data_IF_092078699811
#
_entry.id   IF_092078699811
#
_cell.length_a   1.000
_cell.length_b   1.000
_cell.length_c   1.000
_cell.angle_alpha   90.00
_cell.angle_beta   90.00
_cell.angle_gamma   90.00
#
_symmetry.space_group_name_H-M   'P 1'
#
loop_
_entity.id
_entity.type
_entity.pdbx_description
1 polymer ?
#
# COMPACT_ATOMS: atom_id res chain seq x y z
N UNK A 1 20.08 -12.28 20.32
CA UNK A 1 19.41 -11.68 20.24
C UNK A 1 19.24 -11.20 18.42
N UNK A 2 17.28 -11.59 18.02
CA UNK A 2 17.32 -10.98 17.01
C UNK A 2 16.47 -9.07 16.78
N UNK A 3 17.58 -8.66 16.36
CA UNK A 3 16.70 -6.75 16.35
C UNK A 3 15.53 -7.06 15.70
N UNK A 4 14.65 -6.52 16.64
CA UNK A 4 13.11 -6.34 16.85
C UNK A 4 12.28 -4.92 15.84
N UNK A 5 12.14 -4.84 14.69
CA UNK A 5 11.00 -3.94 13.91
C UNK A 5 10.11 -3.71 15.29
N UNK A 6 9.26 -2.61 15.87
CA UNK A 6 8.42 -1.98 16.79
C UNK A 6 7.52 -1.48 16.29
N UNK A 7 6.54 -2.06 15.73
CA UNK A 7 5.49 -1.04 14.92
C UNK A 7 4.35 -0.81 16.11
N UNK A 8 4.16 0.30 16.14
CA UNK A 8 3.41 0.91 17.09
C UNK A 8 1.74 1.32 16.25
N UNK A 9 1.01 0.16 16.26
CA UNK A 9 -0.07 0.83 15.19
C UNK A 9 -1.15 1.38 15.41
N UNK A 10 -1.27 1.47 16.90
CA UNK A 10 -2.15 2.78 17.31
C UNK A 10 -1.61 4.42 16.72
N UNK A 11 -0.56 4.40 16.99
CA UNK A 11 -0.05 6.03 17.06
C UNK A 11 0.23 5.82 15.13
N UNK A 12 0.20 4.72 14.28
CA UNK A 12 0.05 5.03 12.83
C UNK A 12 -1.10 5.35 12.36
N UNK A 13 -2.24 4.32 12.81
CA UNK A 13 -3.48 4.82 12.63
C UNK A 13 -4.10 6.30 13.08
N UNK A 14 -3.34 7.00 14.18
CA UNK A 14 -3.83 8.51 14.92
C UNK A 14 -2.98 9.42 13.84
N UNK A 15 -1.65 9.12 13.35
CA UNK A 15 -0.66 10.09 12.63
C UNK A 15 -1.61 9.65 11.45
N UNK A 16 -1.93 8.66 10.68
CA UNK A 16 -2.57 8.80 9.50
C UNK A 16 -4.02 9.57 9.80
N UNK A 17 -4.87 9.42 10.69
CA UNK A 17 -5.93 10.15 10.49
C UNK A 17 -5.29 11.33 10.89
N UNK A 18 -4.57 12.39 11.10
CA UNK A 18 -4.10 13.57 10.81
C UNK A 18 -3.61 14.09 9.39
N UNK A 19 -3.06 13.37 9.24
CA UNK A 19 -2.15 13.78 7.46
C UNK A 19 -3.95 13.36 6.72
N UNK A 20 -4.36 12.72 6.34
CA UNK A 20 -5.61 12.81 5.97
C UNK A 20 -6.38 13.84 6.04
N UNK A 21 -7.30 14.04 6.67
CA UNK A 21 -8.06 15.50 7.22
C UNK A 21 -7.52 16.44 6.42
N UNK A 22 -5.83 16.46 7.09
CA UNK A 22 -5.17 17.76 6.14
C UNK A 22 -5.21 17.54 4.72
N UNK A 23 -4.27 16.93 4.31
CA UNK A 23 -4.78 16.00 3.09
C UNK A 23 -6.35 16.29 2.00
N UNK A 24 -7.02 15.95 2.84
CA UNK A 24 -8.66 15.96 2.37
C UNK A 24 -9.41 17.36 1.95
N UNK A 25 -8.52 18.43 3.11
CA UNK A 25 -8.76 19.71 3.17
C UNK A 25 -8.19 20.44 1.94
N UNK A 26 -7.65 19.75 1.51
CA UNK A 26 -6.90 20.80 0.04
C UNK A 26 -7.21 19.99 -1.35
N UNK A 27 -8.28 18.57 -1.21
CA UNK A 27 -8.09 17.74 -2.59
C UNK A 27 -7.42 16.75 -2.99
N UNK A 28 -6.10 16.60 -1.76
CA UNK A 28 -5.22 15.91 -1.84
C UNK A 28 -5.58 14.20 -1.32
N UNK A 29 -5.73 12.77 -2.40
CA UNK A 29 -5.47 11.75 -1.68
C UNK A 29 -4.57 11.11 -1.09
N UNK A 30 -4.82 10.27 0.13
CA UNK A 30 -3.08 9.69 0.44
C UNK A 30 -2.95 8.34 0.58
N UNK A 31 -2.04 7.34 0.18
CA UNK A 31 -1.59 6.26 -0.02
C UNK A 31 -1.04 5.86 1.00
N UNK A 32 -1.52 5.01 1.73
CA UNK A 32 -0.45 4.35 2.73
C UNK A 32 0.44 3.51 2.08
N UNK A 33 1.67 3.60 2.20
CA UNK A 33 2.56 2.66 1.52
C UNK A 33 3.41 1.27 2.73
N UNK A 34 3.08 0.46 2.14
CA UNK A 34 3.47 -1.10 3.11
C UNK A 34 5.18 -1.49 2.85
N UNK A 35 5.78 -1.18 1.46
CA UNK A 35 6.81 -1.55 1.40
C UNK A 35 8.05 -1.95 2.88
N UNK A 36 8.47 -0.86 3.72
CA UNK A 36 8.89 -0.67 4.50
C UNK A 36 8.87 -1.86 5.51
N UNK A 37 7.64 -2.22 5.79
CA UNK A 37 7.18 -3.40 6.37
C UNK A 37 6.82 -4.85 5.99
N UNK A 38 7.20 -5.23 4.74
CA UNK A 38 7.40 -6.46 3.53
C UNK A 38 5.48 -6.41 3.38
N UNK A 39 5.00 -5.66 3.36
CA UNK A 39 3.58 -5.85 2.88
C UNK A 39 2.62 -6.21 4.25
N UNK A 40 2.78 -5.89 5.45
CA UNK A 40 2.27 -6.36 7.13
C UNK A 40 0.65 -6.29 6.33
N UNK A 41 0.12 -7.01 7.08
CA UNK A 41 -1.33 -6.80 6.80
C UNK A 41 -1.88 -6.11 7.91
N UNK A 42 -1.22 -5.92 9.03
CA UNK A 42 -1.70 -5.22 10.27
C UNK A 42 -1.21 -3.55 10.30
N UNK A 43 -0.56 -3.46 9.57
CA UNK A 43 -0.09 -1.94 8.79
C UNK A 43 -0.67 -1.61 8.12
N UNK A 44 -1.24 -2.29 6.87
CA UNK A 44 -2.33 -1.93 5.87
C UNK A 44 -3.55 -1.50 6.80
N UNK A 45 -3.84 -2.60 7.50
CA UNK A 45 -5.36 -1.93 8.81
C UNK A 45 -5.10 -1.12 9.29
N UNK A 46 -3.86 -0.54 10.21
CA UNK A 46 -3.78 0.34 11.13
C UNK A 46 -3.90 1.93 9.95
N UNK A 47 -3.44 1.54 8.71
CA UNK A 47 -3.87 2.78 7.80
C UNK A 47 -5.48 3.07 7.21
N UNK A 48 -6.21 1.99 7.22
CA UNK A 48 -7.32 1.45 6.89
C UNK A 48 -8.47 2.53 7.86
N UNK A 49 -8.17 2.05 9.39
CA UNK A 49 -8.34 2.02 10.40
C UNK A 49 -8.43 4.11 10.38
N UNK A 50 -7.40 4.77 10.14
CA UNK A 50 -6.75 5.95 10.09
C UNK A 50 -7.49 6.69 8.66
N UNK A 51 -8.34 6.12 7.90
CA UNK A 51 -9.69 6.64 6.77
C UNK A 51 -8.88 6.47 5.55
N UNK A 52 -7.71 6.11 5.55
CA UNK A 52 -7.16 5.84 4.07
C UNK A 52 -8.09 4.46 2.99
N UNK A 53 -8.15 4.70 1.78
CA UNK A 53 -8.86 4.05 1.22
C UNK A 53 -7.97 3.04 -0.11
N UNK A 54 -6.51 3.86 -0.43
CA UNK A 54 -5.50 3.61 -0.84
C UNK A 54 -4.27 2.65 -0.35
N UNK A 55 -3.64 1.33 -0.12
CA UNK A 55 -2.32 0.83 0.15
C UNK A 55 -1.44 0.73 -1.42
N UNK A 56 -0.34 1.26 -1.44
CA UNK A 56 0.81 0.84 -2.03
C UNK A 56 1.79 0.25 -1.81
N UNK A 57 2.19 -0.68 -2.65
CA UNK A 57 3.88 -1.63 -2.52
C UNK A 57 4.73 -1.85 -3.40
N UNK A 58 5.72 -1.69 -3.42
CA UNK A 58 6.82 -1.94 -4.40
C UNK A 58 6.96 -3.07 -4.91
N UNK A 59 6.59 -4.14 -4.56
CA UNK A 59 6.43 -5.56 -4.49
C UNK A 59 5.03 -6.32 -4.86
N UNK A 60 5.07 -7.33 -5.90
CA UNK A 60 3.50 -7.87 -6.60
C UNK A 60 3.69 -8.75 -5.35
N UNK A 61 4.49 -9.73 -4.65
CA UNK A 61 4.83 -10.18 -3.67
C UNK A 61 4.10 -9.79 -2.43
N UNK A 62 4.20 -8.42 -1.76
CA UNK A 62 3.98 -7.79 -1.02
C UNK A 62 2.00 -7.50 -1.11
N UNK A 63 1.88 -7.38 -2.44
CA UNK A 63 0.58 -6.96 -2.60
C UNK A 63 -0.70 -8.55 -2.84
N UNK A 64 -0.05 -9.37 -2.45
CA UNK A 64 -0.56 -10.55 -2.53
C UNK A 64 -0.78 -11.06 -1.29
N UNK A 65 -0.02 -10.47 -0.01
CA UNK A 65 -0.18 -10.75 1.09
C UNK A 65 -1.56 -9.67 1.88
N UNK A 66 -1.79 -8.87 1.19
CA UNK A 66 -2.89 -7.79 1.26
C UNK A 66 -4.19 -8.41 0.51
N UNK A 67 -4.30 -8.89 0.30
CA UNK A 67 -5.11 -9.56 -0.84
C UNK A 67 -6.68 -9.45 -0.40
N UNK A 68 -7.12 -9.86 1.30
CA UNK A 68 -8.10 -10.00 1.79
C UNK A 68 -8.29 -8.62 2.37
N UNK A 69 -7.25 -7.73 2.71
CA UNK A 69 -7.61 -6.30 2.69
C UNK A 69 -8.26 -5.46 1.76
N UNK A 70 -9.67 -5.01 2.03
CA UNK A 70 -10.57 -4.07 1.17
C UNK A 70 -10.02 -2.40 1.34
N UNK A 71 -9.26 -2.55 0.29
CA UNK A 71 -8.52 -1.27 -0.52
C UNK A 71 -8.55 -1.25 -2.00
N UNK A 72 -7.90 -0.46 -2.08
CA UNK A 72 -7.16 -0.19 -3.73
C UNK A 72 -6.36 -0.21 -3.46
N UNK A 73 -5.38 -1.40 -4.31
CA UNK A 73 -4.05 -1.63 -4.30
C UNK A 73 -3.15 -1.25 -5.31
N UNK A 74 -2.19 -0.52 -5.25
CA UNK A 74 -1.26 -0.27 -6.32
C UNK A 74 -0.16 -0.56 -5.82
N UNK A 75 0.43 -1.05 -7.27
CA UNK A 75 2.07 -1.53 -7.61
C UNK A 75 2.78 0.17 -8.13
N UNK A 76 3.32 0.85 -7.07
CA UNK A 76 4.13 1.99 -6.80
C UNK A 76 5.64 1.93 -7.92
N UNK A 77 5.96 1.02 -8.60
CA UNK A 77 6.52 0.90 -9.75
C UNK A 77 6.10 0.54 -10.69
N UNK A 78 7.11 0.66 -12.22
CA UNK A 78 6.92 -0.31 -13.31
C UNK A 78 7.52 -1.99 -13.20
N UNK A 79 5.86 -2.76 -13.59
CA UNK A 79 6.06 -4.02 -13.62
C UNK A 79 7.02 -4.53 -14.43
N UNK A 80 7.72 -5.29 -13.75
CA UNK A 80 8.25 -6.62 -15.08
C UNK A 80 7.47 -7.22 -16.08
N UNK A 81 7.53 -7.66 -17.11
CA UNK A 81 6.46 -8.47 -17.88
C UNK A 81 6.03 -9.69 -17.46
N UNK A 82 7.60 -10.96 -16.67
CA UNK A 82 7.16 -12.15 -16.11
C UNK A 82 6.12 -11.51 -14.58
N UNK A 83 5.92 -10.31 -14.18
CA UNK A 83 4.89 -10.14 -12.77
C UNK A 83 3.02 -9.71 -13.80
N UNK A 84 2.75 -9.91 -14.99
CA UNK A 84 1.42 -9.09 -15.27
C UNK A 84 0.66 -9.83 -14.99
N UNK A 85 0.75 -11.51 -14.71
CA UNK A 85 -0.42 -12.16 -14.32
C UNK A 85 -0.56 -11.72 -12.90
N UNK A 86 0.48 -12.20 -12.39
CA UNK A 86 -0.01 -11.84 -10.98
C UNK A 86 -0.35 -10.44 -10.33
N UNK A 87 0.20 -9.36 -10.90
CA UNK A 87 -0.38 -8.19 -11.01
C UNK A 87 -1.98 -7.66 -11.69
N UNK A 88 -2.27 -8.45 -12.23
CA UNK A 88 -3.56 -8.43 -12.77
C UNK A 88 -4.58 -8.85 -11.56
N UNK A 89 -3.90 -9.87 -10.59
CA UNK A 89 -4.55 -10.09 -10.04
C UNK A 89 -4.57 -9.77 -8.37
N UNK A 90 -3.43 -9.41 -8.06
CA UNK A 90 -3.24 -8.40 -6.92
C UNK A 90 -2.94 -6.99 -6.72
N UNK A 91 -3.07 -6.50 -8.04
CA UNK A 91 -3.37 -4.73 -7.96
C UNK A 91 -4.48 -4.44 -9.02
N UNK A 92 -4.85 -3.08 -8.46
CA UNK A 92 -5.92 -2.27 -9.36
C UNK A 92 -5.35 -1.46 -9.88
N UNK A 93 -4.19 -0.49 -9.92
CA UNK A 93 -3.70 0.34 -10.44
C UNK A 93 -1.75 -0.12 -10.46
N UNK A 94 -1.26 0.10 -11.39
CA UNK A 94 0.05 -0.05 -11.72
C UNK A 94 1.01 0.94 -12.17
N UNK A 95 1.98 1.79 -11.64
CA UNK A 95 2.26 2.52 -12.31
C UNK A 95 3.40 1.99 -13.94
N UNK A 96 2.77 2.32 -15.16
CA UNK A 96 3.84 1.91 -16.39
C UNK A 96 4.94 3.22 -17.45
N UNK A 97 5.79 2.37 -17.34
CA UNK A 97 7.06 3.30 -18.36
C UNK A 97 7.12 2.97 -19.37
N UNK A 98 6.12 1.72 -19.91
CA UNK A 98 6.93 1.51 -21.44
C UNK A 98 5.15 0.58 -22.03
N UNK A 99 4.72 0.86 -23.41
CA UNK A 99 3.75 0.18 -23.63
C UNK A 99 3.44 -1.09 -23.94
N UNK A 100 4.66 -1.57 -23.68
CA UNK A 100 4.53 -3.25 -23.91
C UNK A 100 3.80 -4.01 -22.45
N UNK A 101 3.73 -3.29 -21.44
CA UNK A 101 2.83 -3.39 -20.32
C UNK A 101 1.64 -2.46 -19.68
N UNK A 102 1.70 -1.47 -20.62
CA UNK A 102 0.01 -1.42 -20.70
C UNK A 102 -0.73 -2.35 -21.11
#
# INVERSE_FOLDING_TARGET
MYPRLKIYLKRIEENTRVIRQLCTGHGIRVMGVTKACCGAPELAEAYLAGGLAMIGDSRVANLKKLENIEAEKWLIRPPMLSEIEDLVRYADVSLQSEMETV
#
